data_IF_996533924442
#
_entry.id   IF_996533924442
#
_cell.length_a   1.000
_cell.length_b   1.000
_cell.length_c   1.000
_cell.angle_alpha   90.00
_cell.angle_beta   90.00
_cell.angle_gamma   90.00
#
_symmetry.space_group_name_H-M   'P 1'
#
loop_
_entity.id
_entity.type
_entity.pdbx_description
1 polymer ?
#
# COMPACT_ATOMS: atom_id res chain seq x y z
N UNK A 1 -4.30 9.02 -10.51
CA UNK A 1 -4.66 8.03 -9.93
C UNK A 1 -4.41 8.09 -8.13
N UNK A 2 -4.90 8.03 -7.42
CA UNK A 2 -4.31 7.51 -5.82
C UNK A 2 -4.67 5.90 -5.91
N UNK A 3 -3.75 5.25 -4.99
CA UNK A 3 -3.69 4.73 -4.63
C UNK A 3 -3.37 4.48 -3.00
N UNK A 4 -4.26 4.00 -2.31
CA UNK A 4 -4.24 3.98 -0.54
C UNK A 4 -3.94 2.96 0.17
N UNK A 5 -2.83 2.40 0.59
CA UNK A 5 -1.82 1.29 0.97
C UNK A 5 -2.44 1.21 2.52
N UNK A 6 -2.59 0.13 3.60
CA UNK A 6 -2.15 -0.01 4.48
C UNK A 6 -1.18 0.24 5.07
N UNK A 7 -1.00 0.93 5.96
CA UNK A 7 0.83 0.66 6.47
C UNK A 7 1.16 -0.58 7.15
N UNK A 8 0.18 -0.95 7.74
CA UNK A 8 0.20 -2.89 8.28
C UNK A 8 0.59 -3.81 7.25
N UNK A 9 0.21 -3.57 5.93
CA UNK A 9 0.51 -4.47 4.99
C UNK A 9 1.97 -4.10 4.10
N UNK A 10 2.94 -3.63 5.14
CA UNK A 10 4.43 -2.84 4.76
C UNK A 10 5.34 -4.18 5.65
N UNK A 11 4.57 -4.13 6.50
CA UNK A 11 5.34 -5.26 7.73
C UNK A 11 4.78 -6.68 7.59
N UNK A 12 5.79 -7.68 8.38
CA UNK A 12 5.65 -8.62 8.67
C UNK A 12 3.99 -9.22 8.95
N UNK A 13 3.51 -10.21 8.56
CA UNK A 13 3.93 -11.27 7.68
C UNK A 13 4.19 -10.77 6.46
N UNK A 14 4.18 -9.62 5.68
CA UNK A 14 4.45 -9.21 4.41
C UNK A 14 5.76 -9.24 4.09
N UNK A 15 6.02 -9.44 2.76
CA UNK A 15 7.14 -9.81 1.91
C UNK A 15 7.43 -7.97 2.04
N UNK A 16 8.56 -7.41 2.53
CA UNK A 16 9.34 -6.10 1.85
C UNK A 16 9.39 -5.76 0.46
N UNK A 17 10.08 -6.75 -0.08
CA UNK A 17 10.15 -6.83 -1.58
C UNK A 17 8.58 -6.61 -2.16
N UNK A 18 7.89 -7.50 -2.21
CA UNK A 18 6.76 -7.42 -2.52
C UNK A 18 5.98 -6.20 -2.59
N UNK A 19 5.67 -6.03 -1.33
CA UNK A 19 5.55 -3.95 -0.92
C UNK A 19 5.79 -3.58 -1.96
N UNK A 20 7.83 -3.72 -2.48
CA UNK A 20 8.31 -2.56 -3.27
C UNK A 20 7.58 -2.88 -4.77
N UNK A 21 7.32 -3.98 -4.87
CA UNK A 21 7.10 -4.02 -6.22
C UNK A 21 5.54 -3.98 -6.48
N UNK A 22 4.77 -3.89 -5.52
CA UNK A 22 3.53 -3.58 -5.53
C UNK A 22 3.32 -1.91 -6.24
N UNK A 23 4.27 -1.45 -5.14
CA UNK A 23 4.57 0.24 -5.16
C UNK A 23 5.14 0.49 -6.67
N UNK A 24 6.20 0.01 -6.72
CA UNK A 24 6.79 0.42 -8.42
C UNK A 24 5.91 0.32 -9.71
N UNK A 25 5.13 -1.12 -9.07
CA UNK A 25 3.86 -0.87 -10.30
C UNK A 25 3.05 0.17 -10.53
N UNK A 26 2.41 -0.16 -9.16
CA UNK A 26 1.31 1.18 -8.84
C UNK A 26 2.46 2.68 -9.70
N UNK A 27 2.94 2.76 -9.33
CA UNK A 27 3.71 4.44 -9.46
C UNK A 27 4.06 4.14 -11.13
N UNK A 28 5.04 3.39 -11.40
CA UNK A 28 5.48 3.37 -13.00
C UNK A 28 4.81 3.10 -13.92
N UNK A 29 3.84 1.94 -13.92
CA UNK A 29 2.78 1.37 -14.74
C UNK A 29 1.79 1.66 -14.78
N UNK A 30 1.25 2.17 -13.21
CA UNK A 30 -0.14 2.67 -13.45
C UNK A 30 -0.07 3.71 -13.48
N UNK A 31 1.05 4.71 -13.42
CA UNK A 31 0.91 6.17 -13.27
C UNK A 31 0.66 7.08 -11.83
N UNK A 32 0.25 5.80 -10.59
CA UNK A 32 -0.24 6.25 -9.22
C UNK A 32 0.22 6.92 -8.57
N UNK A 33 -0.33 7.97 -7.82
CA UNK A 33 0.12 8.52 -6.61
C UNK A 33 0.16 7.28 -5.59
N UNK A 34 1.10 6.66 -4.92
CA UNK A 34 0.93 5.94 -4.07
C UNK A 34 1.67 6.86 -2.63
N UNK A 35 0.27 6.31 -1.81
CA UNK A 35 -0.09 6.68 -0.12
C UNK A 35 0.11 6.05 0.49
N UNK A 36 0.60 5.77 1.82
CA UNK A 36 0.37 5.12 2.93
C UNK A 36 -0.57 5.37 3.77
N UNK A 37 -2.24 4.79 4.34
CA UNK A 37 -2.43 5.10 5.05
C UNK A 37 -2.13 4.28 6.58
N UNK A 38 -2.29 4.71 7.78
CA UNK A 38 -2.28 4.79 9.10
C UNK A 38 -3.22 5.84 9.93
N UNK A 39 -3.01 5.02 11.37
CA UNK A 39 -3.38 5.85 12.68
C UNK A 39 -2.47 7.20 12.50
N UNK A 40 -3.41 8.28 13.08
CA UNK A 40 -2.58 9.23 13.15
C UNK A 40 -1.19 9.05 13.97
N UNK A 41 -1.34 8.35 15.20
CA UNK A 41 0.13 8.07 16.10
C UNK A 41 0.69 7.16 15.81
N UNK A 42 0.48 6.45 14.69
CA UNK A 42 1.30 5.88 14.05
C UNK A 42 2.24 6.36 12.54
N UNK A 43 1.93 7.70 12.11
CA UNK A 43 2.58 8.00 10.98
C UNK A 43 3.97 7.88 11.10
N UNK A 44 4.67 8.02 12.59
CA UNK A 44 6.12 8.29 12.15
C UNK A 44 6.65 7.15 12.45
N UNK A 45 6.24 5.78 12.71
CA UNK A 45 6.72 4.19 13.21
C UNK A 45 6.83 4.16 11.92
N UNK A 46 5.51 4.17 10.98
CA UNK A 46 5.45 3.36 9.59
C UNK A 46 6.73 4.53 8.83
N UNK A 47 6.84 5.28 9.02
CA UNK A 47 7.73 6.28 8.17
C UNK A 47 9.24 5.85 8.88
N UNK A 48 9.69 5.29 10.10
CA UNK A 48 11.17 5.01 10.19
C UNK A 48 10.82 3.34 10.06
N UNK A 49 9.74 2.73 9.94
CA UNK A 49 10.08 1.54 9.09
C UNK A 49 10.28 1.22 8.03
N UNK A 50 9.55 1.80 7.24
CA UNK A 50 9.35 1.89 5.66
C UNK A 50 11.19 2.39 5.02
N UNK A 51 11.49 3.75 5.90
CA UNK A 51 12.98 4.55 5.40
C UNK A 51 14.06 3.41 5.74
N UNK A 52 13.82 2.68 7.11
CA UNK A 52 15.05 1.79 7.32
C UNK A 52 14.95 0.73 6.32
N UNK A 53 14.08 0.61 6.19
CA UNK A 53 13.83 -0.86 4.50
C UNK A 53 14.48 -0.10 2.75
N UNK A 54 14.58 0.88 2.70
CA UNK A 54 14.19 1.13 1.69
C UNK A 54 12.84 1.19 0.77
N UNK A 55 11.93 1.21 1.61
CA UNK A 55 10.64 0.70 0.84
C UNK A 55 9.57 2.34 0.93
N UNK A 56 10.77 3.68 0.68
CA UNK A 56 9.75 4.68 0.56
C UNK A 56 9.91 5.23 -0.39
N UNK A 57 10.59 4.55 -2.04
CA UNK A 57 11.08 4.96 -3.09
C UNK A 57 10.41 5.22 -4.25
N UNK A 58 8.81 4.46 -4.28
CA UNK A 58 7.50 5.16 -4.55
C UNK A 58 6.63 5.15 -3.55
N UNK A 59 6.64 5.44 -2.59
CA UNK A 59 5.90 6.07 -1.68
C UNK A 59 6.15 7.66 -1.25
N UNK A 60 5.13 8.39 -2.06
CA UNK A 60 4.86 9.46 -2.04
C UNK A 60 4.41 10.51 -0.35
N UNK A 61 3.71 9.45 0.30
CA UNK A 61 3.53 10.35 1.10
C UNK A 61 3.15 9.11 2.31
N UNK A 62 2.74 9.34 3.99
CA UNK A 62 1.81 8.72 4.79
C UNK A 62 0.78 9.82 5.24
N UNK A 63 -0.29 9.21 5.21
CA UNK A 63 -1.76 9.79 5.85
C UNK A 63 -2.60 9.31 6.47
N UNK A 64 -3.45 9.97 7.51
CA UNK A 64 -4.33 9.41 8.06
C UNK A 64 -5.01 9.04 7.65
N UNK A 65 -6.11 7.38 7.52
CA UNK A 65 -6.87 6.80 7.17
C UNK A 65 -8.22 7.77 6.74
N UNK A 66 -8.82 8.02 5.44
CA UNK A 66 -9.48 9.13 5.12
C UNK A 66 -9.26 10.55 4.74
N UNK A 67 -8.13 10.35 4.64
CA UNK A 67 -7.36 11.84 4.76
C UNK A 67 -7.82 12.60 2.80
N UNK A 68 -7.23 11.40 1.94
CA UNK A 68 -7.49 11.28 0.41
C UNK A 68 -8.40 10.34 0.37
N UNK A 69 -9.37 10.73 -1.03
CA UNK A 69 -9.93 9.68 -1.76
C UNK A 69 -9.10 8.73 -2.68
N UNK A 70 -9.20 7.56 -3.04
CA UNK A 70 -8.80 6.80 -4.20
C UNK A 70 -9.05 5.23 -3.98
N UNK A 71 -8.05 4.32 -4.91
CA UNK A 71 -8.39 2.67 -4.57
C UNK A 71 -7.73 2.36 -3.15
N UNK A 72 -8.06 1.83 -2.75
CA UNK A 72 -7.62 1.12 -1.24
C UNK A 72 -7.43 -0.17 -0.88
N UNK A 73 -5.73 -0.04 -0.80
CA UNK A 73 -5.64 -1.62 -0.44
C UNK A 73 -5.64 -1.74 0.98
N UNK A 74 -6.57 -2.99 1.64
CA UNK A 74 -6.13 -2.96 3.38
C UNK A 74 -6.78 -4.41 3.51
N UNK A 75 -6.24 -4.17 5.18
CA UNK A 75 -6.35 -5.60 5.79
C UNK A 75 -8.05 -6.06 5.76
N UNK A 76 -8.70 -7.24 6.39
CA UNK A 76 -10.14 -7.19 6.52
C UNK A 76 -10.20 -6.32 8.05
N UNK A 77 -9.43 -6.09 8.56
CA UNK A 77 -9.75 -5.26 10.17
C UNK A 77 -9.90 -4.35 9.87
N UNK A 78 -9.50 -3.17 8.94
CA UNK A 78 -9.74 -1.89 8.55
C UNK A 78 -10.98 -1.56 7.74
N UNK A 79 -11.64 -2.44 7.79
CA UNK A 79 -13.09 -2.42 6.71
C UNK A 79 -13.04 -2.33 5.62
N UNK A 80 -13.80 -1.33 4.77
CA UNK A 80 -13.75 -1.24 3.30
C UNK A 80 -12.89 -0.75 2.47
N UNK A 81 -11.79 -1.63 1.90
CA UNK A 81 -11.17 -1.45 0.84
C UNK A 81 -11.84 -1.84 -0.32
N UNK A 82 -10.87 -1.67 -1.55
CA UNK A 82 -10.96 -2.40 -2.69
C UNK A 82 -10.70 -3.54 -3.20
N UNK A 83 -9.36 -3.23 -2.80
CA UNK A 83 -8.37 -4.26 -2.60
C UNK A 83 -8.44 -5.36 -1.07
N UNK A 84 -8.88 -5.95 -1.04
CA UNK A 84 -8.69 -7.26 0.35
C UNK A 84 -8.02 -7.81 0.11
N UNK A 85 -6.95 -7.52 1.37
CA UNK A 85 -5.40 -8.77 2.05
C UNK A 85 -5.15 -8.79 2.80
N UNK A 86 -4.81 -9.73 3.60
CA UNK A 86 -4.01 -10.02 4.67
C UNK A 86 -2.96 -9.77 4.72
N UNK A 87 -2.06 -9.87 3.81
CA UNK A 87 -0.54 -9.92 3.26
C UNK A 87 -0.09 -9.15 2.51
N UNK A 88 0.64 -8.55 2.10
CA UNK A 88 1.61 -8.59 0.49
C UNK A 88 2.96 -9.57 0.75
N UNK A 89 2.59 -10.15 0.18
CA UNK A 89 3.43 -11.24 -0.73
C UNK A 89 3.42 -12.27 -1.70
N UNK A 90 4.36 -13.12 -2.01
CA UNK A 90 4.56 -14.21 -2.97
C UNK A 90 3.52 -14.83 -3.45
N UNK A 91 2.10 -14.76 -2.63
CA UNK A 91 1.26 -15.64 -2.71
C UNK A 91 -0.31 -14.13 -3.57
N UNK A 92 0.11 -13.71 -2.67
CA UNK A 92 -1.05 -12.48 -2.90
C UNK A 92 -0.71 -11.69 -4.08
N UNK A 93 0.39 -11.43 -4.48
CA UNK A 93 1.15 -9.81 -5.34
C UNK A 93 0.15 -10.39 -6.72
N UNK A 94 0.56 -11.12 -7.27
CA UNK A 94 0.33 -11.28 -8.77
C UNK A 94 -1.69 -11.06 -9.01
N UNK A 95 -2.40 -11.59 -7.67
CA UNK A 95 -3.84 -11.11 -7.52
C UNK A 95 -4.04 -9.53 -7.07
N UNK A 96 -3.29 -8.58 -6.45
CA UNK A 96 -3.35 -7.75 -6.34
C UNK A 96 -3.08 -6.96 -7.39
N UNK A 97 -2.22 -7.28 -8.17
CA UNK A 97 -1.67 -6.52 -9.35
C UNK A 97 -3.09 -6.48 -10.25
N UNK A 98 -3.14 -7.88 -10.32
CA UNK A 98 -4.42 -8.02 -11.43
C UNK A 98 -5.83 -6.89 -11.09
N UNK A 99 -6.03 -6.94 -9.96
CA UNK A 99 -7.25 -5.95 -9.73
C UNK A 99 -6.92 -4.57 -9.70
N UNK A 100 -5.78 -4.01 -9.66
CA UNK A 100 -5.35 -3.14 -9.56
C UNK A 100 -5.43 -2.25 -10.70
N UNK A 101 -5.15 -3.12 -11.95
CA UNK A 101 -4.77 -3.18 -13.26
C UNK A 101 -6.67 -2.56 -13.56
N UNK A 102 -7.39 -3.58 -12.98
CA UNK A 102 -8.74 -3.55 -13.64
C UNK A 102 -9.42 -2.94 -12.75
N UNK A 103 -9.07 -1.67 -11.86
CA UNK A 103 -9.73 -0.70 -11.09
C UNK A 103 -9.49 0.23 -11.98
N UNK A 104 -8.20 0.08 -12.59
CA UNK A 104 -7.66 1.71 -13.45
C UNK A 104 -8.00 1.58 -14.74
N UNK A 105 -8.73 0.75 -15.07
CA UNK A 105 -9.29 1.23 -16.40
C UNK A 105 -10.85 0.85 -16.07
#
# INVERSE_FOLDING_TARGET
MIVLIEAALSEPPSSVSCFRDLTLYASIFLNADVLVECRQQNKDLYWRWLKKRCAMDFVKDILRYGEQGGIKIRSSRIGRGNIITERIDEHSLNYILSRLKDLKI
#
